data_IF_974718171888
#
_entry.id   IF_974718171888
#
_cell.length_a   1.000
_cell.length_b   1.000
_cell.length_c   1.000
_cell.angle_alpha   90.00
_cell.angle_beta   90.00
_cell.angle_gamma   90.00
#
_symmetry.space_group_name_H-M   'P 1'
#
loop_
_entity.id
_entity.type
_entity.pdbx_description
1 polymer ?
#
# COMPACT_ATOMS: atom_id res chain seq x y z
N UNK A 1 -8.42 0.60 22.71
CA UNK A 1 -7.06 1.23 22.61
C UNK A 1 -6.21 1.84 21.13
N UNK A 2 -7.01 1.61 20.09
CA UNK A 2 -6.67 1.61 18.68
C UNK A 2 -7.75 2.37 17.92
N UNK A 3 -9.07 2.81 18.91
CA UNK A 3 -9.87 4.42 18.51
C UNK A 3 -9.54 5.29 18.70
N UNK A 4 -8.62 5.70 19.56
CA UNK A 4 -8.22 7.04 19.75
C UNK A 4 -6.84 7.65 18.95
N UNK A 5 -5.63 6.94 18.99
CA UNK A 5 -5.02 7.13 17.68
C UNK A 5 -5.67 7.30 16.41
N UNK A 6 -6.30 7.16 16.00
CA UNK A 6 -6.93 7.06 14.66
C UNK A 6 -7.54 8.42 14.58
N UNK A 7 -8.29 8.56 15.32
CA UNK A 7 -8.84 10.29 15.62
C UNK A 7 -7.69 11.43 15.07
N UNK A 8 -7.10 11.27 15.98
CA UNK A 8 -5.41 11.83 15.85
C UNK A 8 -4.75 11.91 14.62
N UNK A 9 -4.64 11.05 14.13
CA UNK A 9 -3.73 10.71 12.61
C UNK A 9 -4.44 11.23 11.31
N UNK A 10 -5.35 11.00 11.16
CA UNK A 10 -6.27 10.89 9.75
C UNK A 10 -7.49 12.21 10.01
N UNK A 11 -7.29 13.00 8.93
CA UNK A 11 -8.47 14.16 8.76
C UNK A 11 -9.63 12.96 8.01
N UNK A 12 -9.44 11.90 7.44
CA UNK A 12 -9.97 11.28 6.38
C UNK A 12 -11.06 10.64 7.10
N UNK A 13 -12.63 10.02 6.94
CA UNK A 13 -13.57 10.20 7.26
C UNK A 13 -13.19 8.13 7.82
N UNK A 14 -13.93 7.46 8.48
CA UNK A 14 -13.66 6.19 9.06
C UNK A 14 -14.20 5.10 7.57
N UNK A 15 -15.28 5.71 7.22
CA UNK A 15 -15.93 5.05 5.77
C UNK A 15 -14.67 4.45 4.89
N UNK A 16 -13.38 5.46 5.10
CA UNK A 16 -12.15 5.28 3.80
C UNK A 16 -11.60 3.71 3.98
N UNK A 17 -11.45 3.46 5.58
CA UNK A 17 -10.66 2.13 6.06
C UNK A 17 -11.96 1.07 6.04
N UNK A 18 -11.44 0.00 5.29
CA UNK A 18 -12.25 -1.10 5.82
C UNK A 18 -11.89 -1.96 6.95
N UNK A 19 -10.62 -1.65 7.90
CA UNK A 19 -10.23 -2.19 8.81
C UNK A 19 -8.83 -1.72 9.52
N UNK A 20 -8.69 -1.89 10.86
CA UNK A 20 -7.58 -1.83 11.50
C UNK A 20 -7.27 -3.29 11.89
N UNK A 21 -5.56 -2.99 11.58
CA UNK A 21 -5.17 -4.49 12.14
C UNK A 21 -4.05 -3.64 12.97
N UNK A 22 -3.93 -4.88 14.36
CA UNK A 22 -2.31 -4.20 14.79
C UNK A 22 -1.26 -5.10 14.98
N UNK A 23 -0.43 -5.26 14.23
CA UNK A 23 0.81 -6.09 13.83
C UNK A 23 1.93 -5.54 15.17
N UNK A 24 2.07 -4.42 15.87
CA UNK A 24 3.13 -3.24 16.47
C UNK A 24 3.67 -4.70 17.56
N UNK A 25 2.79 -5.68 18.58
CA UNK A 25 3.71 -6.49 19.21
C UNK A 25 3.87 -7.57 18.64
N UNK A 26 3.92 -8.13 17.06
CA UNK A 26 3.90 -9.15 16.48
C UNK A 26 5.33 -9.38 15.51
N UNK A 27 5.86 -10.51 15.91
CA UNK A 27 7.53 -10.91 15.32
C UNK A 27 7.38 -11.88 14.29
N UNK A 28 8.57 -11.72 13.39
CA UNK A 28 8.55 -12.54 12.39
C UNK A 28 8.47 -14.18 13.01
N UNK A 29 8.72 -14.35 13.91
CA UNK A 29 8.62 -16.13 14.71
C UNK A 29 7.40 -16.24 15.04
N UNK A 30 6.56 -15.91 14.41
CA UNK A 30 4.89 -16.28 14.01
C UNK A 30 4.78 -16.24 12.58
N UNK A 31 5.56 -16.04 11.71
CA UNK A 31 5.66 -16.41 10.40
C UNK A 31 4.80 -18.07 9.72
N UNK A 32 3.66 -17.45 9.28
CA UNK A 32 2.57 -18.23 8.55
C UNK A 32 3.10 -18.40 6.72
N UNK A 33 4.14 -19.42 6.81
CA UNK A 33 4.22 -19.33 4.96
C UNK A 33 3.11 -19.82 4.27
N UNK A 34 1.97 -20.38 5.22
CA UNK A 34 0.49 -20.21 4.10
C UNK A 34 -0.09 -18.94 4.30
N UNK A 35 0.58 -18.28 4.61
CA UNK A 35 -0.09 -16.68 4.28
C UNK A 35 0.50 -16.48 2.97
N UNK A 36 -0.68 -16.62 1.77
CA UNK A 36 -1.01 -16.23 0.30
C UNK A 36 -1.18 -14.89 0.89
N UNK A 37 -1.28 -13.84 -0.40
CA UNK A 37 -1.86 -12.93 -0.76
C UNK A 37 -1.88 -12.40 -2.36
N UNK A 38 -3.44 -13.00 -2.75
CA UNK A 38 -3.34 -13.02 -4.21
C UNK A 38 -2.25 -13.86 -5.28
N UNK A 39 -2.31 -15.23 -4.54
CA UNK A 39 -1.58 -16.15 -4.89
C UNK A 39 -0.17 -16.12 -4.46
N UNK A 40 0.45 -15.20 -4.51
CA UNK A 40 2.10 -14.99 -3.45
C UNK A 40 1.91 -15.04 -2.10
N UNK A 41 2.94 -15.78 -2.08
CA UNK A 41 3.50 -14.67 -0.23
C UNK A 41 3.53 -13.97 0.17
N UNK A 42 2.72 -13.12 1.39
CA UNK A 42 3.03 -12.61 1.99
C UNK A 42 3.20 -12.47 3.45
N UNK A 43 4.43 -12.06 3.40
CA UNK A 43 5.24 -11.60 4.84
C UNK A 43 4.08 -9.95 5.84
N UNK A 44 3.52 -10.58 6.68
CA UNK A 44 2.56 -9.71 7.15
C UNK A 44 3.83 -8.46 7.93
N UNK A 45 3.74 -7.07 7.67
CA UNK A 45 4.17 -6.21 8.27
C UNK A 45 4.17 -5.95 9.34
N UNK A 46 4.49 -6.88 10.51
CA UNK A 46 5.54 -7.07 11.65
C UNK A 46 5.66 -5.87 12.25
N UNK A 47 5.25 -5.55 13.34
CA UNK A 47 5.88 -3.95 13.80
C UNK A 47 4.97 -2.94 13.44
N UNK A 48 4.32 -2.91 12.83
CA UNK A 48 3.34 -1.91 11.88
C UNK A 48 2.04 -1.85 12.10
N UNK A 49 1.06 -1.07 12.44
CA UNK A 49 -0.36 -0.93 12.37
C UNK A 49 -0.67 -0.46 11.16
N UNK A 50 -1.60 -1.49 10.37
CA UNK A 50 -2.30 -1.71 9.37
C UNK A 50 -3.59 -0.82 9.26
N UNK A 51 -4.17 0.02 8.26
CA UNK A 51 -4.97 0.52 7.80
C UNK A 51 -5.28 0.18 6.33
N UNK A 52 -6.33 -1.11 6.42
CA UNK A 52 -7.33 -1.52 5.41
C UNK A 52 -7.79 -0.52 4.69
N UNK A 53 -7.46 -0.07 3.07
CA UNK A 53 -8.54 0.70 2.24
C UNK A 53 -9.30 -0.27 1.36
N UNK A 54 -10.61 0.37 1.12
CA UNK A 54 -11.43 -0.38 0.16
C UNK A 54 -11.29 -0.31 -0.95
N UNK A 55 -10.96 -1.73 -1.96
CA UNK A 55 -10.28 -1.28 -3.56
C UNK A 55 -11.66 -2.18 -3.86
N UNK A 56 -11.81 -3.08 -3.86
CA UNK A 56 -12.79 -4.39 -4.72
C UNK A 56 -14.11 -3.04 -5.47
N UNK A 57 -14.23 -3.22 -6.16
CA UNK A 57 -15.28 -2.54 -7.07
C UNK A 57 -14.97 -1.70 -7.45
N UNK A 58 -13.52 -0.66 -7.41
CA UNK A 58 -13.11 0.61 -7.19
C UNK A 58 -12.89 0.78 -8.65
N UNK A 59 -12.66 -0.25 -9.39
CA UNK A 59 -11.89 0.37 -10.95
C UNK A 59 -12.48 -0.59 -12.00
N UNK A 60 -12.21 -0.01 -13.01
CA UNK A 60 -12.94 -0.33 -14.32
C UNK A 60 -12.45 -1.43 -14.74
N UNK A 61 -11.53 -1.83 -14.67
CA UNK A 61 -10.90 -3.14 -14.88
C UNK A 61 -11.31 -4.62 -13.83
N UNK A 62 -12.28 -4.22 -13.06
CA UNK A 62 -12.13 -5.48 -12.12
C UNK A 62 -11.83 -5.82 -10.94
N UNK A 63 -12.01 -6.85 -10.28
CA UNK A 63 -11.19 -7.31 -9.67
C UNK A 63 -9.83 -8.27 -9.62
N UNK A 64 -10.45 -8.92 -11.32
CA UNK A 64 -9.67 -10.06 -11.30
C UNK A 64 -7.90 -10.66 -10.84
N UNK A 65 -6.66 -9.37 -10.75
CA UNK A 65 -5.77 -9.35 -10.58
C UNK A 65 -5.78 -8.89 -9.05
N UNK A 66 -6.54 -8.90 -8.26
CA UNK A 66 -6.21 -8.71 -6.82
C UNK A 66 -6.30 -9.80 -6.01
N UNK A 67 -6.13 -11.30 -7.02
CA UNK A 67 -6.06 -12.23 -6.30
C UNK A 67 -7.34 -12.96 -5.78
N UNK A 68 -6.86 -14.06 -5.39
CA UNK A 68 -8.33 -15.07 -5.02
C UNK A 68 -8.60 -14.51 -3.43
N UNK A 69 -9.76 -14.81 -2.95
CA UNK A 69 -10.50 -14.61 -1.62
C UNK A 69 -9.01 -15.06 -0.37
N UNK A 70 -8.42 -14.17 0.16
CA UNK A 70 -7.34 -14.45 1.02
C UNK A 70 -8.73 -15.06 2.55
N UNK A 71 -7.78 -14.52 3.70
CA UNK A 71 -8.57 -14.69 5.04
C UNK A 71 -9.43 -13.85 5.49
N UNK A 72 -10.34 -13.30 4.46
CA UNK A 72 -11.23 -12.57 5.05
C UNK A 72 -12.30 -12.42 3.66
N UNK A 73 -13.66 -12.79 3.67
CA UNK A 73 -14.71 -13.26 3.27
C UNK A 73 -15.56 -11.93 2.77
N UNK A 74 -15.41 -11.06 3.82
CA UNK A 74 -16.81 -9.79 3.41
C UNK A 74 -15.95 -8.91 3.29
N UNK A 75 -16.62 -7.47 2.56
CA UNK A 75 -17.24 -6.17 2.52
C UNK A 75 -18.29 -5.48 3.02
N UNK A 76 -18.05 -4.45 4.10
CA UNK A 76 -19.22 -3.84 4.59
C UNK A 76 -20.14 -2.97 4.12
N UNK A 77 -21.46 -3.15 3.88
CA UNK A 77 -22.01 -1.94 3.23
C UNK A 77 -21.69 -0.68 3.76
N UNK A 78 -21.42 0.62 2.98
CA UNK A 78 -21.07 2.36 3.17
C UNK A 78 -19.65 2.05 2.48
N UNK A 79 -19.79 2.47 1.10
CA UNK A 79 -18.23 2.09 0.99
C UNK A 79 -17.92 3.98 0.06
N UNK A 80 -17.02 4.27 0.56
CA UNK A 80 -16.18 5.27 0.11
C UNK A 80 -15.44 5.19 -1.55
N UNK A 81 -16.18 6.46 -1.98
CA UNK A 81 -15.43 6.62 -3.81
C UNK A 81 -14.49 6.76 -4.24
N UNK A 82 -13.87 6.55 -5.31
CA UNK A 82 -12.93 6.08 -6.12
C UNK A 82 -11.70 7.48 -5.91
N UNK A 83 -12.23 8.79 -5.51
CA UNK A 83 -11.53 10.30 -5.51
C UNK A 83 -10.54 9.65 -4.56
N UNK A 84 -11.00 9.12 -3.30
CA UNK A 84 -9.77 9.40 -1.92
C UNK A 84 -8.72 8.39 -2.60
N UNK A 85 -8.43 7.28 -3.22
CA UNK A 85 -7.67 6.42 -3.57
C UNK A 85 -6.80 7.04 -4.93
N UNK A 86 -7.88 7.91 -5.75
CA UNK A 86 -7.13 8.42 -6.60
C UNK A 86 -6.26 9.75 -6.14
N UNK A 87 -6.82 10.53 -5.37
CA UNK A 87 -5.76 11.37 -4.71
C UNK A 87 -4.67 10.70 -4.31
N UNK A 88 -4.37 9.60 -3.71
CA UNK A 88 -3.29 9.05 -2.92
C UNK A 88 -2.16 8.53 -4.00
N UNK A 89 -2.96 7.74 -5.23
CA UNK A 89 -2.00 7.76 -6.80
C UNK A 89 -1.88 8.93 -7.54
N UNK A 90 -2.82 9.73 -7.26
CA UNK A 90 -2.32 10.93 -8.41
C UNK A 90 -1.01 11.58 -7.73
N UNK A 91 -1.12 12.05 -6.46
CA UNK A 91 -0.28 13.04 -5.74
C UNK A 91 1.05 11.92 -5.22
N UNK A 92 1.09 11.03 -4.96
CA UNK A 92 2.30 10.26 -4.32
C UNK A 92 3.12 9.02 -5.31
N UNK A 93 2.30 8.59 -5.90
CA UNK A 93 2.86 7.57 -6.80
C UNK A 93 3.50 8.40 -8.15
N UNK A 94 4.57 8.54 -8.18
CA UNK A 94 5.58 9.11 -9.34
C UNK A 94 6.66 8.38 -9.59
N UNK A 95 7.02 8.21 -11.59
CA UNK A 95 7.76 7.28 -11.90
C UNK A 95 8.68 7.89 -10.98
N UNK A 96 10.13 8.04 -11.36
CA UNK A 96 11.39 8.59 -10.50
C UNK A 96 12.06 8.21 -11.56
N UNK A 97 12.90 8.92 -12.45
CA UNK A 97 14.17 8.91 -12.97
C UNK A 97 14.91 7.93 -11.81
N UNK A 98 16.24 7.23 -12.53
CA UNK A 98 16.94 6.40 -11.37
C UNK A 98 16.54 5.88 -10.38
N UNK A 99 16.44 4.06 -10.39
CA UNK A 99 17.13 3.14 -9.58
C UNK A 99 17.60 2.13 -10.45
N UNK A 100 18.34 1.40 -9.73
CA UNK A 100 19.31 0.47 -10.65
C UNK A 100 18.75 -0.17 -12.17
N UNK A 101 17.36 0.22 -11.75
CA UNK A 101 16.53 -0.79 -12.83
C UNK A 101 15.75 -0.29 -14.04
N UNK A 102 15.89 0.86 -14.22
CA UNK A 102 15.00 2.06 -15.00
C UNK A 102 14.00 2.94 -14.65
N UNK A 103 13.63 3.40 -15.28
CA UNK A 103 12.58 4.58 -15.11
C UNK A 103 11.45 3.48 -14.42
N UNK A 104 10.85 4.29 -13.73
CA UNK A 104 8.89 3.66 -12.86
C UNK A 104 8.49 3.55 -11.56
N UNK A 105 7.84 3.02 -11.39
CA UNK A 105 7.13 3.15 -10.09
C UNK A 105 7.75 1.63 -9.21
N UNK A 106 8.43 1.73 -8.32
CA UNK A 106 9.02 0.51 -7.38
C UNK A 106 8.30 0.05 -6.25
N UNK A 107 8.24 -0.91 -6.17
CA UNK A 107 7.80 -1.60 -5.09
C UNK A 107 8.44 -2.73 -4.29
N UNK A 108 8.16 -3.55 -2.86
CA UNK A 108 9.05 -4.52 -2.81
C UNK A 108 7.39 -5.30 -1.75
N UNK A 109 8.07 -6.96 -2.26
CA UNK A 109 7.23 -7.54 -1.45
C UNK A 109 7.38 -7.89 0.13
N UNK A 110 8.85 -7.32 0.37
CA UNK A 110 8.75 -6.95 1.92
C UNK A 110 9.22 -5.76 2.34
N UNK A 111 8.40 -5.61 3.67
CA UNK A 111 7.84 -4.50 4.24
C UNK A 111 9.41 -3.52 4.97
N UNK A 112 10.43 -4.43 5.20
CA UNK A 112 11.84 -4.59 5.51
C UNK A 112 12.46 -3.36 4.42
N UNK A 113 12.53 -3.87 3.09
CA UNK A 113 12.99 -2.60 2.21
C UNK A 113 12.63 -1.83 1.77
N UNK A 114 11.05 -1.62 2.07
CA UNK A 114 10.26 -0.19 2.02
C UNK A 114 10.73 0.82 3.36
N UNK A 115 10.21 -0.13 4.33
CA UNK A 115 11.30 0.77 5.63
C UNK A 115 12.10 1.25 5.13
N UNK A 116 13.61 1.04 4.76
CA UNK A 116 14.95 1.80 4.46
C UNK A 116 14.76 2.75 3.66
N UNK A 117 13.33 3.14 3.04
CA UNK A 117 13.17 4.29 2.08
C UNK A 117 12.11 5.07 2.94
N UNK A 118 11.15 4.54 4.14
CA UNK A 118 10.25 5.82 4.69
C UNK A 118 11.30 6.35 5.36
N UNK A 119 12.74 6.17 5.91
CA UNK A 119 13.32 6.72 6.94
C UNK A 119 13.31 8.24 7.07
N UNK A 120 12.93 8.84 5.69
CA UNK A 120 13.45 10.33 5.45
C UNK A 120 11.90 10.70 5.43
N UNK A 121 11.00 10.02 5.58
CA UNK A 121 9.34 10.57 5.61
C UNK A 121 8.90 10.52 6.76
N UNK A 122 9.29 10.58 7.84
CA UNK A 122 8.76 10.78 9.20
C UNK A 122 7.78 12.00 9.37
N UNK A 123 7.05 11.84 10.14
CA UNK A 123 6.12 13.53 10.78
C UNK A 123 5.91 13.00 12.14
N UNK A 124 5.26 14.29 12.63
CA UNK A 124 5.10 14.48 14.09
C UNK A 124 4.14 14.76 14.40
N UNK A 125 2.83 14.20 15.34
CA UNK A 125 1.82 14.58 15.11
C UNK A 125 1.46 15.69 16.31
N UNK A 126 1.22 16.91 16.01
CA UNK A 126 1.37 17.93 17.28
C UNK A 126 0.76 18.12 18.46
N UNK A 127 -0.53 16.54 18.10
CA UNK A 127 -1.57 17.08 19.33
C UNK A 127 -1.08 15.83 20.58
N UNK A 128 0.33 15.04 19.99
CA UNK A 128 0.51 14.17 21.28
C UNK A 128 2.07 13.70 20.73
N UNK A 129 3.03 14.62 20.03
CA UNK A 129 4.20 15.07 20.32
C UNK A 129 5.16 13.54 19.72
N UNK A 130 4.40 12.34 19.33
CA UNK A 130 4.68 11.32 18.98
C UNK A 130 5.49 11.55 17.21
N UNK A 131 6.41 11.50 16.80
CA UNK A 131 6.82 10.89 15.48
C UNK A 131 6.08 9.60 15.09
N UNK A 132 5.74 9.47 13.54
CA UNK A 132 5.08 8.46 12.75
C UNK A 132 6.35 8.11 11.81
N UNK A 133 6.38 7.06 11.12
CA UNK A 133 6.66 6.81 9.77
C UNK A 133 5.45 6.04 8.89
N UNK A 134 4.84 6.20 7.70
CA UNK A 134 3.96 5.66 6.95
C UNK A 134 4.44 5.17 5.71
N UNK A 135 4.30 4.09 5.45
CA UNK A 135 4.35 3.11 4.18
C UNK A 135 2.90 3.01 3.16
N UNK A 136 2.77 3.23 1.68
CA UNK A 136 1.67 2.56 1.16
C UNK A 136 2.34 1.23 1.02
N UNK A 137 0.63 0.79 1.43
CA UNK A 137 0.44 -0.85 1.00
C UNK A 137 0.13 -0.80 0.02
N UNK A 138 0.06 -1.55 -1.26
CA UNK A 138 0.10 -1.78 -2.56
C UNK A 138 -0.33 -2.65 -3.39
N UNK A 139 -1.46 -3.07 -4.59
CA UNK A 139 -1.19 -4.38 -4.89
C UNK A 139 -0.78 -4.01 -6.24
N UNK A 140 0.29 -4.95 -6.84
CA UNK A 140 0.79 -4.55 -8.16
C UNK A 140 0.41 -5.80 -9.31
N UNK A 141 -0.14 -5.14 -10.65
CA UNK A 141 -0.87 -6.13 -11.35
C UNK A 141 0.49 -7.15 -12.19
N UNK A 142 0.17 -8.31 -11.76
CA UNK A 142 1.28 -9.16 -12.05
C UNK A 142 1.80 -9.24 -13.45
N UNK A 143 0.63 -8.66 -14.33
CA UNK A 143 1.28 -8.68 -16.06
C UNK A 143 1.31 -7.51 -15.90
N UNK A 144 1.46 -6.31 -15.33
CA UNK A 144 2.48 -5.20 -15.31
C UNK A 144 3.37 -4.47 -14.85
N UNK A 145 3.83 -5.49 -13.96
CA UNK A 145 5.25 -5.47 -13.06
C UNK A 145 6.26 -5.97 -13.54
N UNK A 146 7.45 -6.16 -13.62
CA UNK A 146 8.91 -6.51 -13.58
C UNK A 146 9.33 -7.01 -12.44
N UNK A 147 9.86 -8.66 -12.34
CA UNK A 147 10.53 -8.48 -11.53
C UNK A 147 11.90 -8.58 -11.35
N UNK A 148 12.51 -7.26 -10.53
CA UNK A 148 13.97 -7.06 -10.92
C UNK A 148 14.83 -8.30 -10.40
N UNK A 149 14.86 -8.18 -8.98
CA UNK A 149 15.06 -9.49 -7.83
C UNK A 149 14.35 -9.49 -6.73
N UNK A 150 14.40 -10.45 -6.01
CA UNK A 150 13.56 -11.28 -4.55
C UNK A 150 12.74 -9.77 -4.10
N UNK A 151 13.45 -8.89 -4.10
CA UNK A 151 12.44 -7.21 -3.21
C UNK A 151 12.52 -6.47 -3.74
N UNK A 152 12.40 -6.43 -5.36
CA UNK A 152 12.53 -5.36 -5.96
C UNK A 152 11.38 -5.63 -7.29
N UNK A 153 10.16 -5.14 -7.04
CA UNK A 153 8.79 -4.97 -8.78
C UNK A 153 8.73 -3.75 -9.11
N UNK A 154 9.28 -3.63 -10.18
CA UNK A 154 9.38 -2.38 -10.78
C UNK A 154 7.88 -2.49 -12.03
N UNK A 155 7.18 -1.27 -11.77
CA UNK A 155 5.91 -1.23 -12.88
C UNK A 155 6.43 0.36 -13.64
N UNK A 156 7.43 -0.45 -14.98
CA UNK A 156 7.96 0.10 -15.93
C UNK A 156 7.22 2.05 -16.67
N UNK A 157 7.73 2.86 -16.77
CA UNK A 157 7.34 3.93 -17.34
C UNK A 157 7.93 4.20 -18.14
N UNK A 158 8.06 4.25 -20.23
CA UNK A 158 8.47 4.76 -20.14
C UNK A 158 9.44 6.30 -20.38
N UNK A 159 10.22 6.55 -20.81
CA UNK A 159 10.86 7.92 -20.81
C UNK A 159 10.15 8.58 -22.05
N UNK A 160 9.75 10.01 -21.61
CA UNK A 160 8.86 10.70 -22.55
C UNK A 160 7.50 10.50 -22.09
N UNK A 161 7.46 9.33 -21.70
CA UNK A 161 6.03 9.31 -21.04
C UNK A 161 4.88 10.63 -20.89
N UNK A 162 3.71 11.08 -21.47
CA UNK A 162 3.34 12.01 -21.27
C UNK A 162 2.34 12.05 -18.97
N UNK A 163 2.17 13.01 -19.09
CA UNK A 163 1.55 12.80 -17.51
C UNK A 163 0.44 11.95 -17.08
N UNK A 164 -0.43 12.28 -18.12
CA UNK A 164 -2.06 11.71 -18.44
C UNK A 164 -1.82 10.07 -18.59
N UNK A 165 -0.83 9.85 -19.92
CA UNK A 165 -0.69 8.33 -19.72
C UNK A 165 0.22 7.86 -18.82
N UNK A 166 1.33 8.60 -18.06
CA UNK A 166 1.77 7.96 -16.71
C UNK A 166 0.40 7.67 -16.02
N UNK A 167 -0.71 8.52 -15.25
CA UNK A 167 -1.53 8.12 -14.70
C UNK A 167 -2.33 6.93 -15.16
N UNK A 168 -2.44 6.49 -16.70
CA UNK A 168 -3.19 5.40 -16.75
C UNK A 168 -2.67 4.91 -16.70
N UNK A 169 -0.91 4.43 -16.73
CA UNK A 169 -0.17 3.34 -16.23
C UNK A 169 -0.39 2.91 -14.88
N UNK A 170 -0.09 3.90 -14.10
CA UNK A 170 -0.35 3.75 -13.02
C UNK A 170 -1.45 3.25 -12.21
N UNK A 171 -2.89 4.10 -12.43
CA UNK A 171 -4.22 3.38 -12.22
C UNK A 171 -4.63 1.80 -12.86
N UNK A 172 -3.80 1.39 -13.55
CA UNK A 172 -3.99 0.25 -14.37
C UNK A 172 -3.02 -0.70 -13.84
N UNK A 173 -1.68 -0.41 -12.99
CA UNK A 173 -0.91 -1.06 -12.80
C UNK A 173 -1.19 -1.69 -11.21
N UNK A 174 -1.36 -0.64 -10.37
CA UNK A 174 -1.69 -0.51 -8.73
C UNK A 174 -2.00 0.10 -8.53
N UNK A 175 -2.88 -1.04 -7.09
CA UNK A 175 -3.89 -0.43 -6.51
C UNK A 175 -3.97 -0.12 -5.20
N UNK A 176 -3.59 0.79 -4.32
CA UNK A 176 -3.09 1.26 -2.38
C UNK A 176 -4.28 0.37 -2.28
N UNK A 177 -4.29 -0.48 -1.02
CA UNK A 177 -5.07 -1.05 -0.50
C UNK A 177 -4.65 -0.62 1.27
N UNK A 178 -3.55 -0.52 1.62
CA UNK A 178 -3.46 -0.63 2.88
C UNK A 178 -2.13 0.82 3.74
N UNK A 179 -2.16 1.22 4.14
CA UNK A 179 -1.74 2.24 4.93
C UNK A 179 -1.17 1.69 6.34
N UNK A 180 0.30 1.44 6.37
CA UNK A 180 1.27 1.01 7.59
C UNK A 180 1.79 2.47 8.33
N UNK A 181 1.55 2.45 9.54
CA UNK A 181 2.12 3.45 10.35
C UNK A 181 2.88 2.74 11.75
N UNK A 182 3.87 3.31 11.80
CA UNK A 182 5.15 2.42 13.38
C UNK A 182 5.39 4.20 13.61
N UNK A 183 5.45 3.71 15.11
CA UNK A 183 5.92 5.20 15.77
C UNK A 183 7.28 4.79 15.71
N UNK A 184 7.86 5.65 15.31
CA UNK A 184 9.42 5.90 15.68
C UNK A 184 10.09 5.92 16.87
#
# INVERSE_FOLDING_TARGET
>A
TSSSLWKELFVISFDFFDSVFDFTNMSESKYDPLCMRGDEPYKRPYGWMRFALKVRDKYPDGNDWLGTVGWRDRSSPGETDLKGAEGIIRSHLKARDRQAFGRGIYSSPDVSVADIFAKSKNFTLQKNGNTYKVIMQNRINPKKREIKDENIWLVPIPEGTPAEKEKEIVKSSIRPYGLLLKKV
#
